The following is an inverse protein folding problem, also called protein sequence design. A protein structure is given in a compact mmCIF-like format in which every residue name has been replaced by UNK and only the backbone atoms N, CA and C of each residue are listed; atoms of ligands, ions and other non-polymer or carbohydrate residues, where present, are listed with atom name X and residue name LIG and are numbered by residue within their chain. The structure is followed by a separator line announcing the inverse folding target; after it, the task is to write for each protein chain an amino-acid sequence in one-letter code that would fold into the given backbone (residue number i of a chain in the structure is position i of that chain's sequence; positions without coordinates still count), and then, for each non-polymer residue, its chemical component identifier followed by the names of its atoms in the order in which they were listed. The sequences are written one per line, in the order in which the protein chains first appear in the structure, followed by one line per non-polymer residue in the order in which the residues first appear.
data_IF_420029971140
#
_entry.id   IF_420029971140
#
_cell.length_a   1.000
_cell.length_b   1.000
_cell.length_c   1.000
_cell.angle_alpha   90.00
_cell.angle_beta   90.00
_cell.angle_gamma   90.00
#
_symmetry.space_group_name_H-M   'P 1'
#
loop_
_entity.id
_entity.type
_entity.pdbx_description
1 polymer ?
#
# COMPACT_ATOMS: atom_id res chain seq x y z
N UNK A 1 -10.63 19.05 -16.27
CA UNK A 1 -11.15 18.34 -14.82
C UNK A 1 -10.20 16.34 -15.80
N UNK A 2 -9.59 16.40 -14.58
CA UNK A 2 -9.09 14.97 -14.74
C UNK A 2 -9.68 13.92 -14.93
N UNK A 3 -10.07 12.62 -16.33
CA UNK A 3 -10.84 12.14 -16.56
C UNK A 3 -10.26 10.54 -15.52
N UNK A 4 -10.46 10.29 -14.39
CA UNK A 4 -10.13 9.92 -13.51
C UNK A 4 -9.85 8.09 -14.22
N UNK A 5 -11.59 7.72 -14.79
CA UNK A 5 -12.34 6.65 -15.51
C UNK A 5 -10.81 5.81 -16.32
N UNK A 6 -10.72 7.34 -17.87
CA UNK A 6 -9.56 6.68 -18.57
C UNK A 6 -8.11 6.88 -17.74
N UNK A 7 -8.23 7.58 -16.71
CA UNK A 7 -6.30 6.91 -16.02
C UNK A 7 -6.67 5.81 -16.01
N UNK A 8 -7.64 5.71 -14.79
CA UNK A 8 -7.57 3.92 -14.27
C UNK A 8 -7.40 2.94 -15.45
N UNK A 9 -8.64 3.23 -16.50
CA UNK A 9 -8.30 2.30 -17.72
C UNK A 9 -6.45 1.70 -18.05
N UNK A 10 -6.16 3.05 -18.07
CA UNK A 10 -4.64 3.15 -18.74
C UNK A 10 -3.40 2.39 -17.40
N UNK A 11 -3.91 2.85 -15.93
CA UNK A 11 -3.29 2.01 -14.88
C UNK A 11 -3.27 0.73 -15.10
N UNK A 12 -4.65 0.04 -15.56
CA UNK A 12 -4.89 -1.46 -14.47
C UNK A 12 -4.74 -2.38 -16.06
N UNK A 13 -3.58 -2.20 -16.28
CA UNK A 13 -2.79 -3.22 -17.14
C UNK A 13 -1.47 -4.11 -16.15
N UNK A 14 -1.61 -5.34 -16.90
CA UNK A 14 -0.35 -5.57 -16.07
C UNK A 14 1.04 -5.58 -16.21
N UNK A 15 1.38 -4.79 -15.22
CA UNK A 15 2.46 -4.08 -15.25
C UNK A 15 3.85 -4.45 -13.94
N UNK A 16 4.14 -5.49 -14.08
CA UNK A 16 5.12 -6.15 -13.13
C UNK A 16 5.88 -5.49 -13.25
N UNK A 17 6.83 -5.05 -12.26
CA UNK A 17 8.29 -4.14 -12.00
C UNK A 17 9.32 -5.30 -13.04
N UNK A 18 10.05 -4.47 -13.79
CA UNK A 18 11.29 -4.76 -14.74
C UNK A 18 10.01 -5.23 -16.43
N UNK A 19 9.09 -4.57 -16.59
CA UNK A 19 8.17 -4.90 -18.03
C UNK A 19 8.26 -3.63 -18.87
N UNK A 20 7.92 -3.98 -19.50
CA UNK A 20 7.98 -2.66 -20.77
C UNK A 20 6.28 -2.08 -20.40
N UNK A 21 5.26 -2.45 -19.68
CA UNK A 21 4.16 -1.82 -19.58
C UNK A 21 4.32 -1.14 -17.92
N UNK A 22 4.99 -2.12 -16.98
CA UNK A 22 5.37 -1.21 -16.15
C UNK A 22 6.25 -0.22 -16.37
N UNK A 23 7.13 0.35 -17.43
CA UNK A 23 7.48 1.28 -17.96
C UNK A 23 6.89 2.29 -18.46
N UNK A 24 5.83 2.06 -19.60
CA UNK A 24 4.77 2.79 -19.93
C UNK A 24 3.97 3.24 -18.89
N UNK A 25 3.50 2.39 -17.87
CA UNK A 25 2.95 3.44 -16.79
C UNK A 25 3.50 4.51 -16.34
N UNK A 26 5.14 4.30 -15.79
CA UNK A 26 6.13 4.68 -15.17
C UNK A 26 5.83 6.41 -16.02
N UNK A 27 5.68 6.34 -17.06
CA UNK A 27 6.20 7.42 -17.72
C UNK A 27 5.16 8.42 -18.28
N UNK A 28 3.67 6.79 -18.36
CA UNK A 28 2.56 8.04 -17.94
C UNK A 28 2.37 8.83 -16.58
N UNK A 29 2.70 7.89 -15.60
CA UNK A 29 2.56 8.30 -14.11
C UNK A 29 3.66 10.01 -14.19
N UNK A 30 4.67 9.39 -14.87
CA UNK A 30 5.61 11.07 -14.72
C UNK A 30 4.84 12.02 -15.36
N UNK A 31 4.25 12.32 -16.80
CA UNK A 31 3.41 13.11 -17.69
C UNK A 31 2.30 13.61 -16.61
N UNK A 32 1.27 12.50 -16.07
CA UNK A 32 0.17 13.32 -15.05
C UNK A 32 0.74 14.12 -13.64
N UNK A 33 1.64 13.40 -13.17
CA UNK A 33 2.66 14.52 -12.38
C UNK A 33 2.93 15.91 -12.59
N UNK A 34 3.53 16.01 -13.80
CA UNK A 34 4.09 17.01 -14.34
C UNK A 34 3.05 17.57 -14.74
N UNK A 35 1.86 17.41 -15.49
CA UNK A 35 0.88 18.13 -16.06
C UNK A 35 0.06 18.98 -14.69
N UNK A 36 0.35 18.31 -13.41
CA UNK A 36 -0.29 19.11 -11.96
C UNK A 36 1.49 19.79 -11.58
N UNK A 37 1.67 20.27 -12.27
CA UNK A 37 2.66 21.03 -12.25
C UNK A 37 3.79 20.42 -10.91
N UNK A 38 3.73 19.11 -10.69
CA UNK A 38 5.38 18.63 -9.93
C UNK A 38 6.30 18.52 -10.78
N UNK A 39 7.26 18.73 -10.07
CA UNK A 39 8.88 18.14 -10.65
C UNK A 39 9.05 16.93 -10.07
N UNK A 40 9.31 16.24 -11.02
CA UNK A 40 9.22 14.59 -10.53
C UNK A 40 10.33 13.84 -10.92
N UNK A 41 11.21 13.22 -10.05
CA UNK A 41 12.63 12.27 -9.79
C UNK A 41 11.85 10.94 -9.95
N UNK A 42 13.07 10.23 -10.37
CA UNK A 42 13.19 8.62 -10.47
C UNK A 42 14.35 8.64 -9.56
N UNK A 43 13.92 7.44 -8.38
CA UNK A 43 14.58 6.33 -7.44
C UNK A 43 14.84 5.19 -7.89
N UNK A 44 16.01 5.11 -8.96
CA UNK A 44 16.45 3.64 -9.38
C UNK A 44 17.01 2.93 -8.29
N UNK A 45 16.79 1.96 -8.37
CA UNK A 45 17.22 0.76 -6.91
C UNK A 45 17.41 -0.65 -7.47
N UNK A 46 18.13 -0.96 -6.77
CA UNK A 46 18.32 -2.88 -6.78
C UNK A 46 17.78 -3.37 -5.98
N UNK A 47 17.02 -4.66 -5.29
CA UNK A 47 16.57 -5.08 -4.50
C UNK A 47 16.39 -6.56 -4.20
N UNK A 48 17.11 -7.39 -3.35
CA UNK A 48 16.66 -9.18 -3.67
C UNK A 48 15.63 -9.42 -2.44
N UNK A 49 14.80 -10.18 -3.39
CA UNK A 49 13.59 -10.59 -2.58
C UNK A 49 13.38 -12.34 -2.62
N UNK A 50 12.98 -13.13 -1.96
CA UNK A 50 12.44 -14.55 -2.19
C UNK A 50 11.37 -14.43 -2.60
N UNK A 51 10.46 -13.48 -2.88
CA UNK A 51 9.27 -13.85 -3.44
C UNK A 51 9.49 -13.76 -5.51
N UNK A 52 11.37 -13.22 -5.84
CA UNK A 52 11.54 -12.86 -7.03
C UNK A 52 12.82 -13.34 -7.04
N UNK A 53 12.66 -15.19 -8.22
CA UNK A 53 13.53 -16.08 -8.34
C UNK A 53 14.18 -16.28 -7.09
N UNK A 54 13.51 -16.68 -5.88
CA UNK A 54 14.12 -17.31 -4.38
C UNK A 54 15.66 -16.50 -4.25
N UNK A 55 14.96 -15.02 -4.61
CA UNK A 55 16.62 -14.08 -4.27
C UNK A 55 17.28 -13.66 -4.70
N UNK A 56 17.94 -15.19 -6.10
CA UNK A 56 19.13 -15.22 -6.68
C UNK A 56 19.40 -14.16 -8.16
N UNK A 57 18.41 -13.24 -8.00
CA UNK A 57 18.43 -12.16 -9.43
C UNK A 57 17.83 -11.05 -8.71
N UNK A 58 18.64 -10.14 -8.60
CA UNK A 58 18.10 -8.87 -8.10
C UNK A 58 17.00 -8.43 -8.89
N UNK A 59 16.17 -7.84 -8.68
CA UNK A 59 14.87 -6.77 -9.16
C UNK A 59 15.34 -5.44 -9.35
N UNK A 60 15.35 -5.19 -10.36
CA UNK A 60 15.42 -3.46 -11.00
C UNK A 60 14.15 -2.46 -10.46
N UNK A 61 13.99 -1.91 -10.06
CA UNK A 61 12.90 -0.93 -10.03
C UNK A 61 13.29 0.81 -10.11
N UNK A 62 12.12 1.27 -9.92
CA UNK A 62 12.26 2.76 -10.11
C UNK A 62 11.07 3.21 -9.74
N UNK A 63 11.39 3.96 -8.54
CA UNK A 63 9.99 4.70 -7.70
C UNK A 63 10.23 6.08 -8.56
N UNK A 64 8.90 7.06 -8.34
CA UNK A 64 8.46 8.25 -8.49
C UNK A 64 8.43 8.82 -7.55
N UNK A 65 9.17 9.74 -7.07
CA UNK A 65 8.98 11.20 -6.34
C UNK A 65 9.09 12.16 -6.48
N UNK A 66 7.43 12.95 -6.24
CA UNK A 66 7.14 14.18 -7.10
C UNK A 66 7.20 15.28 -5.83
N UNK A 67 6.98 16.50 -6.08
CA UNK A 67 7.61 17.47 -5.19
C UNK A 67 7.03 18.64 -6.09
N UNK A 68 6.24 19.73 -5.50
CA UNK A 68 5.94 21.18 -5.47
C UNK A 68 7.30 21.95 -5.93
N UNK A 69 7.52 22.48 -6.73
CA UNK A 69 8.95 23.47 -7.04
C UNK A 69 8.96 24.45 -5.08
N UNK A 70 9.83 24.39 -4.76
CA UNK A 70 10.05 25.07 -3.23
C UNK A 70 8.67 25.00 -2.33
N UNK A 71 8.28 23.83 -2.07
CA UNK A 71 7.40 23.30 -0.82
C UNK A 71 8.04 22.32 -0.15
N UNK A 72 8.19 22.95 1.44
CA UNK A 72 8.57 22.04 2.42
C UNK A 72 7.69 20.65 2.04
N UNK A 73 7.83 19.21 2.01
CA UNK A 73 7.00 18.33 2.05
C UNK A 73 6.33 18.50 3.79
N UNK A 74 5.36 18.07 4.03
CA UNK A 74 4.65 17.80 5.86
C UNK A 74 4.40 16.53 5.23
N UNK A 75 3.41 16.08 4.14
CA UNK A 75 2.54 14.93 4.08
C UNK A 75 3.16 14.21 2.88
N UNK A 76 3.32 13.26 3.02
CA UNK A 76 3.41 12.22 1.44
C UNK A 76 2.06 11.20 1.14
N UNK A 77 1.69 11.47 -0.10
CA UNK A 77 0.70 10.45 -0.66
C UNK A 77 1.45 9.84 -1.03
N UNK A 78 1.35 8.33 -0.75
CA UNK A 78 2.17 7.13 -1.18
C UNK A 78 0.73 6.24 -2.08
N UNK A 79 1.26 5.65 -3.22
CA UNK A 79 0.61 4.15 -3.52
C UNK A 79 1.41 3.66 -4.49
N UNK A 80 1.65 2.22 -4.32
CA UNK A 80 2.46 1.75 -5.15
C UNK A 80 1.50 1.46 -6.61
N UNK A 81 2.68 1.59 -7.97
CA UNK A 81 2.44 1.11 -9.26
C UNK A 81 2.40 0.15 -9.76
N UNK A 82 3.20 -0.90 -9.25
CA UNK A 82 3.29 -2.39 -9.47
C UNK A 82 2.05 -2.84 -9.79
N UNK A 83 2.23 -4.33 -10.14
CA UNK A 83 1.15 -5.19 -9.91
C UNK A 83 1.27 -6.66 -9.86
N UNK A 84 0.57 -7.62 -9.33
CA UNK A 84 0.93 -8.70 -10.10
C UNK A 84 -0.78 -9.64 -9.64
N UNK A 85 -0.62 -10.69 -10.51
CA UNK A 85 -1.55 -11.73 -10.62
C UNK A 85 -0.74 -12.69 -9.55
N UNK A 86 -1.86 -13.72 -9.34
CA UNK A 86 -1.63 -14.89 -9.32
C UNK A 86 -2.65 -15.97 -8.96
N UNK A 87 -2.28 -17.41 -8.56
CA UNK A 87 -3.28 -18.27 -9.40
C UNK A 87 -4.39 -18.29 -7.85
N UNK A 88 -4.21 -17.84 -6.97
CA UNK A 88 -5.08 -17.95 -5.64
C UNK A 88 -5.07 -16.03 -5.11
N UNK A 89 -6.48 -15.54 -5.25
CA UNK A 89 -6.95 -14.30 -4.80
C UNK A 89 -6.16 -14.23 -3.21
N UNK A 90 -6.25 -13.05 -3.16
CA UNK A 90 -5.75 -12.44 -1.65
C UNK A 90 -6.69 -13.13 -0.80
N UNK A 91 -8.22 -13.41 -0.89
CA UNK A 91 -8.86 -13.98 0.43
C UNK A 91 -8.24 -15.43 -0.17
N UNK A 92 -8.06 -16.25 -0.96
CA UNK A 92 -7.28 -17.52 -1.13
C UNK A 92 -5.98 -18.09 -0.22
N UNK A 93 -5.28 -16.82 -0.77
CA UNK A 93 -4.24 -16.86 -0.16
C UNK A 93 -4.52 -16.46 1.81
N UNK A 94 -4.93 -15.78 2.47
CA UNK A 94 -5.64 -15.45 3.34
C UNK A 94 -5.89 -17.09 4.08
N UNK A 95 -7.28 -17.81 3.39
CA UNK A 95 -7.53 -19.15 4.02
C UNK A 95 -6.64 -19.94 3.94
N UNK A 96 -5.32 -20.01 2.85
CA UNK A 96 -4.13 -21.10 3.12
C UNK A 96 -3.04 -20.70 4.32
N UNK A 97 -3.18 -19.52 4.15
CA UNK A 97 -1.91 -19.15 5.64
C UNK A 97 -3.16 -19.52 6.85
N UNK A 98 -4.48 -19.44 7.33
CA UNK A 98 -4.92 -19.24 8.14
C UNK A 98 -4.80 -21.38 8.15
N UNK A 99 -4.87 -21.68 7.48
CA UNK A 99 -4.68 -23.67 7.39
C UNK A 99 -3.47 -23.88 7.87
N UNK A 100 -2.06 -23.13 7.24
CA UNK A 100 -1.22 -23.66 7.50
C UNK A 100 -0.69 -22.86 9.26
N UNK A 101 -1.31 -21.91 9.83
CA UNK A 101 -0.70 -21.66 11.46
C UNK A 101 -1.51 -22.56 11.82
N UNK A 102 -2.99 -22.93 11.85
CA UNK A 102 -3.72 -23.90 12.72
C UNK A 102 -2.96 -25.17 12.59
N UNK A 103 -2.54 -25.88 11.74
CA UNK A 103 -2.11 -26.99 11.19
C UNK A 103 -0.63 -27.27 12.21
N UNK A 104 0.56 -25.88 12.12
CA UNK A 104 1.30 -26.01 12.47
C UNK A 104 1.40 -25.69 14.24
N UNK A 105 0.32 -24.97 15.03
CA UNK A 105 0.05 -24.83 15.97
C UNK A 105 -0.67 -25.98 16.38
N UNK A 106 -1.71 -27.13 15.62
CA UNK A 106 -1.60 -28.41 16.56
C UNK A 106 -0.70 -29.76 16.36
N UNK A 107 0.60 -29.59 15.40
CA UNK A 107 1.50 -29.67 15.40
C UNK A 107 2.66 -29.74 16.41
N UNK A 108 2.81 -28.75 16.60
CA UNK A 108 3.12 -28.08 17.83
C UNK A 108 2.76 -28.76 19.80
N UNK A 109 1.51 -28.42 19.47
CA UNK A 109 0.30 -29.16 20.65
C UNK A 109 0.70 -30.85 20.31
N UNK A 110 0.75 -31.22 19.55
CA UNK A 110 1.29 -33.10 19.62
C UNK A 110 2.31 -33.11 19.89
N UNK A 111 3.40 -32.46 19.48
CA UNK A 111 4.58 -32.64 20.03
C UNK A 111 4.96 -32.37 21.51
N UNK A 112 3.93 -31.30 21.96
CA UNK A 112 3.80 -31.06 23.29
C UNK A 112 2.95 -32.19 23.92
N UNK A 113 2.15 -32.84 23.76
CA UNK A 113 1.93 -34.13 23.75
C UNK A 113 2.34 -35.32 24.07
N UNK A 114 3.32 -35.47 23.00
CA UNK A 114 4.50 -36.22 22.89
C UNK A 114 5.42 -36.16 23.67
N UNK A 115 5.92 -35.03 24.29
CA UNK A 115 7.07 -35.01 25.45
C UNK A 115 6.35 -35.43 26.83
N UNK A 116 4.99 -35.17 27.12
CA UNK A 116 4.52 -35.42 28.35
C UNK A 116 4.04 -36.91 28.44
N UNK A 117 4.24 -37.67 27.08
CA UNK A 117 3.85 -39.15 27.22
C UNK A 117 2.37 -39.52 26.86
N UNK A 118 1.40 -38.00 26.61
CA UNK A 118 0.14 -37.88 26.83
C UNK A 118 -0.26 -38.08 25.33
N UNK A 119 0.32 -38.31 24.60
CA UNK A 119 -0.10 -38.61 22.75
C UNK A 119 -0.64 -39.57 22.57
N UNK A 120 -1.99 -39.39 21.97
CA UNK A 120 -3.31 -40.33 21.79
C UNK A 120 -3.11 -39.20 20.42
N UNK A 121 -3.06 -40.01 19.27
CA UNK A 121 -3.35 -39.63 17.58
C UNK A 121 -4.65 -40.19 17.74
N UNK A 122 -5.16 -39.12 17.16
CA UNK A 122 -7.00 -39.04 16.59
C UNK A 122 -6.54 -38.55 15.48
N UNK A 123 -8.10 -38.61 14.74
CA UNK A 123 -8.46 -38.04 13.55
C UNK A 123 -8.19 -36.57 13.54
N UNK A 124 -8.64 -35.56 14.37
CA UNK A 124 -8.09 -34.23 14.48
C UNK A 124 -6.61 -34.22 14.28
N UNK A 125 -5.74 -34.64 14.75
CA UNK A 125 -4.01 -34.56 14.36
C UNK A 125 -4.04 -35.14 13.19
N UNK A 126 -5.01 -35.71 12.55
CA UNK A 126 -4.87 -36.07 10.96
C UNK A 126 -4.89 -34.75 10.10
N UNK A 127 -6.22 -34.63 10.45
CA UNK A 127 -6.96 -33.58 9.73
C UNK A 127 -6.28 -32.03 9.83
N UNK A 128 -4.99 -31.61 11.10
CA UNK A 128 -3.85 -30.95 10.85
C UNK A 128 -3.18 -31.02 9.85
N UNK A 129 -2.28 -32.09 10.10
CA UNK A 129 -1.47 -32.61 9.47
C UNK A 129 -2.13 -32.00 7.68
N UNK A 130 -2.77 -32.68 7.22
CA UNK A 130 -3.56 -32.77 6.20
C UNK A 130 -3.68 -31.29 5.65
N UNK A 131 -4.29 -30.14 6.87
CA UNK A 131 -4.72 -28.67 6.43
C UNK A 131 -3.55 -28.12 6.43
N UNK A 132 -2.77 -28.51 7.14
CA UNK A 132 -0.82 -27.58 7.23
C UNK A 132 -0.12 -28.13 5.95
N UNK A 133 -0.15 -29.08 5.27
CA UNK A 133 0.21 -29.76 4.03
C UNK A 133 -0.44 -29.16 3.04
N UNK A 134 -1.60 -28.83 2.70
CA UNK A 134 -2.60 -28.54 1.77
C UNK A 134 -2.05 -26.71 1.82
N UNK A 135 -2.29 -26.42 3.02
CA UNK A 135 -2.09 -24.55 3.37
C UNK A 135 -0.84 -24.36 2.91
N UNK A 136 0.31 -24.88 3.16
CA UNK A 136 1.74 -24.63 2.80
C UNK A 136 1.74 -25.10 1.39
N UNK A 137 1.55 -26.35 0.62
CA UNK A 137 1.85 -26.41 -0.72
C UNK A 137 0.82 -25.28 -1.38
N UNK A 138 -0.64 -25.14 -1.32
CA UNK A 138 -0.94 -24.02 -2.02
C UNK A 138 -0.68 -23.01 -1.98
N UNK A 139 0.53 -22.12 -0.91
CA UNK A 139 1.06 -20.70 -0.85
C UNK A 139 2.27 -21.21 -1.30
N UNK A 140 3.20 -22.43 -1.47
CA UNK A 140 4.41 -22.48 -2.67
C UNK A 140 3.64 -22.74 -4.06
N UNK A 141 2.81 -23.02 -4.23
CA UNK A 141 3.13 -23.05 -5.70
C UNK A 141 2.28 -21.78 -6.38
N UNK A 142 1.74 -21.25 -5.56
CA UNK A 142 0.92 -19.57 -5.63
C UNK A 142 2.25 -18.82 -6.42
N UNK A 143 2.76 -18.78 -8.02
CA UNK A 143 3.51 -18.03 -8.36
C UNK A 143 3.35 -16.58 -8.81
N UNK A 144 3.81 -15.72 -8.89
CA UNK A 144 3.95 -14.22 -9.49
C UNK A 144 3.61 -14.48 -10.80
N UNK A 145 2.57 -14.06 -11.48
CA UNK A 145 2.07 -14.18 -12.64
C UNK A 145 1.63 -12.44 -13.62
N UNK A 146 1.66 -12.53 -14.56
CA UNK A 146 1.20 -11.11 -14.78
C UNK A 146 0.14 -10.97 -15.75
N UNK A 147 -1.24 -11.86 -14.89
CA UNK A 147 -2.41 -12.45 -15.44
C UNK A 147 -3.49 -11.12 -14.67
N UNK A 148 -3.12 -10.29 -13.50
CA UNK A 148 -3.89 -9.07 -13.14
C UNK A 148 -3.65 -7.96 -13.83
N UNK A 149 -4.62 -7.19 -13.63
CA UNK A 149 -4.35 -5.72 -14.30
C UNK A 149 -4.10 -5.32 -12.86
N UNK A 150 -4.47 -5.68 -11.64
CA UNK A 150 -4.44 -4.85 -10.67
C UNK A 150 -5.26 -3.44 -10.67
N UNK A 151 -6.21 -3.59 -10.75
CA UNK A 151 -7.39 -2.56 -10.63
C UNK A 151 -7.76 -1.93 -9.55
N UNK A 152 -7.67 -2.56 -8.70
CA UNK A 152 -7.64 -2.05 -7.12
C UNK A 152 -6.56 -2.36 -6.46
N UNK A 153 -5.71 -3.42 -6.95
CA UNK A 153 -4.38 -3.86 -6.58
C UNK A 153 -3.24 -3.41 -7.22
N UNK A 154 -3.12 -1.85 -7.32
CA UNK A 154 -3.20 -0.61 -6.76
C UNK A 154 -3.27 0.28 -7.37
N UNK A 155 -4.09 0.39 -9.01
CA UNK A 155 -4.55 1.29 -9.66
C UNK A 155 -5.25 2.34 -9.37
N UNK A 156 -6.17 2.09 -8.45
CA UNK A 156 -7.16 2.92 -7.46
C UNK A 156 -6.50 3.69 -6.47
N UNK A 157 -5.70 3.46 -5.76
CA UNK A 157 -4.68 3.60 -4.78
C UNK A 157 -3.69 4.94 -5.20
N UNK A 158 -3.41 4.57 -6.46
CA UNK A 158 -2.74 5.87 -7.27
C UNK A 158 -3.32 6.71 -7.92
N UNK A 159 -5.08 6.29 -8.29
CA UNK A 159 -5.64 7.45 -8.80
C UNK A 159 -6.47 8.25 -7.35
N UNK A 160 -6.69 7.59 -6.17
CA UNK A 160 -6.74 8.16 -4.67
C UNK A 160 -5.82 9.65 -4.55
N UNK A 161 -5.06 8.83 -4.57
CA UNK A 161 -3.79 9.78 -4.21
C UNK A 161 -3.53 11.10 -5.56
N UNK A 162 -3.48 11.21 -6.65
CA UNK A 162 -3.91 11.69 -7.23
C UNK A 162 -5.21 12.65 -7.05
N UNK A 163 -6.08 12.17 -6.99
CA UNK A 163 -7.47 12.51 -6.97
C UNK A 163 -7.27 13.64 -5.55
N UNK A 164 -6.74 12.93 -3.98
CA UNK A 164 -6.38 13.73 -3.30
C UNK A 164 -5.14 15.08 -3.49
N UNK A 165 -4.66 15.00 -4.51
CA UNK A 165 -3.63 16.29 -4.68
C UNK A 165 -4.69 17.21 -5.50
N UNK A 166 -5.56 16.53 -6.50
CA UNK A 166 -6.10 17.72 -7.37
C UNK A 166 -7.41 18.34 -6.36
N UNK A 167 -7.56 17.90 -5.38
CA UNK A 167 -8.43 18.26 -4.15
C UNK A 167 -7.92 19.25 -3.33
N UNK A 168 -6.51 19.29 -3.52
CA UNK A 168 -5.86 20.01 -2.36
C UNK A 168 -5.73 21.43 -3.20
N UNK A 169 -4.85 22.52 -2.19
CA UNK A 169 -4.45 24.47 -2.84
C UNK A 169 -3.09 23.56 -3.38
N UNK A 170 -2.62 24.80 -4.55
CA UNK A 170 -1.17 24.25 -4.81
C UNK A 170 -0.69 24.61 -4.25
N UNK A 171 -0.78 25.38 -3.01
CA UNK A 171 -0.19 25.51 -2.14
C UNK A 171 0.65 24.46 -0.72
N UNK A 172 -0.54 23.73 -0.54
CA UNK A 172 -0.26 22.31 0.11
C UNK A 172 1.01 21.83 -0.06
N UNK A 173 1.58 21.98 1.53
CA UNK A 173 2.87 20.97 1.64
C UNK A 173 2.92 19.77 0.99
N UNK A 174 2.33 19.26 0.05
CA UNK A 174 2.13 17.71 -0.24
C UNK A 174 3.23 17.65 -1.34
N UNK A 175 3.55 16.38 -0.89
CA UNK A 175 4.53 15.55 -1.87
C UNK A 175 3.70 14.51 -2.21
N UNK A 176 4.10 13.70 -3.62
CA UNK A 176 3.71 12.08 -4.24
C UNK A 176 4.67 11.50 -4.22
N UNK A 177 4.25 9.80 -3.88
CA UNK A 177 5.31 9.48 -4.02
C UNK A 177 4.71 7.84 -4.35
N UNK A 178 5.13 7.22 -5.59
CA UNK A 178 4.83 5.86 -6.26
C UNK A 178 5.90 4.82 -6.34
N UNK A 179 5.81 3.98 -5.57
CA UNK A 179 6.82 2.93 -5.17
C UNK A 179 6.45 1.88 -6.08
N UNK A 180 8.00 1.40 -6.92
CA UNK A 180 7.69 0.42 -7.20
C UNK A 180 7.99 -0.84 -6.49
N UNK A 181 7.68 -2.40 -7.22
CA UNK A 181 7.88 -3.76 -6.33
C UNK A 181 7.87 -3.56 -4.58
N UNK A 182 6.21 -3.28 -4.75
CA UNK A 182 5.95 -3.53 -3.72
C UNK A 182 5.80 -4.80 -3.66
N UNK A 183 5.56 -5.73 -4.66
CA UNK A 183 4.59 -7.06 -4.93
C UNK A 183 5.97 -7.94 -4.64
N UNK A 184 6.83 -7.63 -4.50
CA UNK A 184 8.32 -8.41 -3.88
C UNK A 184 8.57 -8.02 -2.96
N UNK A 185 7.92 -7.59 -1.60
CA UNK A 185 8.27 -7.38 -0.13
C UNK A 185 8.37 -6.13 0.20
N UNK A 186 8.05 -5.10 -0.66
CA UNK A 186 8.24 -3.84 -0.08
C UNK A 186 9.14 -3.42 -0.53
N UNK A 187 10.08 -3.93 -2.04
CA UNK A 187 11.16 -3.31 -2.17
C UNK A 187 11.60 -1.89 -2.52
N UNK A 188 10.62 -1.14 -3.37
CA UNK A 188 10.78 0.01 -3.41
C UNK A 188 10.92 0.86 -2.11
N UNK A 189 9.67 0.83 -1.26
CA UNK A 189 9.81 1.36 -0.27
C UNK A 189 11.07 1.30 1.09
N UNK A 190 11.33 -0.04 1.03
CA UNK A 190 12.92 -0.14 1.28
C UNK A 190 13.62 -0.21 1.07
N UNK A 191 14.15 0.46 -0.61
CA UNK A 191 14.90 1.38 -0.76
C UNK A 191 14.94 2.71 -0.66
N UNK A 192 13.80 3.49 -0.66
CA UNK A 192 13.21 4.47 -0.08
C UNK A 192 13.75 4.74 1.13
N UNK A 193 13.13 4.10 2.62
CA UNK A 193 13.23 4.20 3.66
C UNK A 193 15.30 3.95 4.17
N UNK A 194 15.73 3.34 3.41
CA UNK A 194 17.06 3.12 3.45
C UNK A 194 17.95 4.35 2.56
N UNK A 195 18.20 4.67 1.80
CA UNK A 195 18.70 5.74 0.98
C UNK A 195 17.88 7.09 0.82
N UNK A 196 16.98 7.35 0.92
CA UNK A 196 16.01 8.59 1.07
C UNK A 196 15.48 9.07 1.92
N UNK A 197 16.06 8.19 3.15
CA UNK A 197 15.42 8.68 4.77
C UNK A 197 14.87 10.01 5.27
N UNK A 198 16.01 10.55 5.01
CA UNK A 198 15.79 12.40 4.98
C UNK A 198 14.66 12.80 4.46
N UNK A 199 14.10 12.59 3.64
CA UNK A 199 12.81 13.15 2.70
C UNK A 199 11.53 12.69 3.86
N UNK A 200 11.43 11.54 4.90
CA UNK A 200 10.51 11.39 5.40
C UNK A 200 10.64 11.82 6.63
N UNK A 201 11.76 12.46 7.24
CA UNK A 201 11.79 12.99 8.13
C UNK A 201 10.96 14.30 8.54
N UNK A 202 10.33 14.15 10.27
CA UNK A 202 9.49 14.92 10.59
C UNK A 202 7.87 14.99 9.59
N UNK A 203 7.67 14.07 8.21
CA UNK A 203 6.39 14.32 7.80
C UNK A 203 5.63 13.19 8.19
N UNK A 204 4.21 13.47 8.02
CA UNK A 204 2.98 12.38 7.91
C UNK A 204 2.97 11.18 6.42
N UNK A 205 2.62 10.13 6.37
CA UNK A 205 2.44 9.17 5.60
C UNK A 205 0.72 9.00 5.20
N UNK A 206 0.49 8.65 3.88
CA UNK A 206 -0.79 8.62 4.01
C UNK A 206 -1.09 7.76 2.75
N UNK A 207 -1.06 6.55 2.79
CA UNK A 207 -0.53 5.54 1.86
C UNK A 207 -1.79 4.64 1.47
N UNK A 208 -1.91 4.61 0.26
CA UNK A 208 -3.34 4.28 -0.92
C UNK A 208 -3.17 2.87 -1.28
N UNK A 209 -4.14 1.81 -0.79
CA UNK A 209 -3.24 0.47 -0.67
C UNK A 209 -4.99 -0.52 -0.96
N UNK A 210 -5.33 -0.71 -2.23
CA UNK A 210 -6.35 -1.60 -2.55
C UNK A 210 -7.72 -0.42 -2.05
N UNK A 211 -8.01 0.17 -2.68
CA UNK A 211 -9.18 1.24 -2.82
C UNK A 211 -10.20 0.75 -3.88
N UNK A 212 -11.24 -0.29 -3.32
CA UNK A 212 -12.53 -0.44 -4.02
C UNK A 212 -13.71 0.26 -3.80
N UNK A 213 -14.55 0.59 -4.65
CA UNK A 213 -15.83 1.36 -4.34
C UNK A 213 -16.95 0.89 -3.23
N UNK A 214 -16.90 -0.37 -3.05
CA UNK A 214 -17.61 -1.41 -1.98
C UNK A 214 -17.27 -1.30 -0.57
N UNK A 215 -17.49 -1.50 0.63
CA UNK A 215 -16.70 -2.19 1.50
C UNK A 215 -16.57 -0.90 2.46
N UNK A 216 -16.33 -1.11 3.82
CA UNK A 216 -15.37 -0.14 4.31
C UNK A 216 -14.20 0.43 4.39
N UNK A 217 -13.66 1.62 5.13
CA UNK A 217 -12.76 2.03 4.59
C UNK A 217 -11.77 1.39 6.05
N UNK A 218 -10.51 1.20 6.01
CA UNK A 218 -9.59 0.69 7.09
C UNK A 218 -8.72 1.53 7.16
N UNK A 219 -7.95 2.04 8.44
CA UNK A 219 -7.50 2.64 8.52
C UNK A 219 -6.21 2.20 9.32
N UNK A 220 -5.21 1.44 8.54
CA UNK A 220 -4.36 0.89 8.99
C UNK A 220 -3.17 1.36 9.20
N UNK A 221 -2.85 1.90 10.75
CA UNK A 221 -2.38 2.42 11.48
C UNK A 221 -0.65 1.99 11.70
N UNK A 222 -0.17 2.23 11.49
CA UNK A 222 1.23 2.20 11.87
C UNK A 222 2.38 2.95 12.38
N UNK A 223 1.70 4.04 12.44
CA UNK A 223 2.42 4.71 13.56
C UNK A 223 1.27 5.92 13.87
N UNK A 224 1.08 6.23 14.92
CA UNK A 224 -0.31 6.89 15.65
C UNK A 224 0.51 8.76 14.92
N UNK A 225 -0.64 9.85 15.10
CA UNK A 225 -0.24 11.30 14.69
C UNK A 225 -1.47 11.71 14.73
N UNK A 226 -1.39 13.36 14.49
CA UNK A 226 -2.88 13.67 14.46
C UNK A 226 -3.09 14.19 12.71
N UNK A 227 -2.22 13.81 11.95
CA UNK A 227 -2.62 14.02 10.48
C UNK A 227 -3.62 12.20 10.47
N UNK A 228 -2.98 11.55 11.08
CA UNK A 228 -3.38 9.78 11.13
C UNK A 228 -5.30 10.05 11.62
N UNK A 229 -5.26 10.67 13.07
CA UNK A 229 -6.34 10.32 13.46
C UNK A 229 -7.20 11.93 12.58
N UNK A 230 -6.80 12.89 11.96
CA UNK A 230 -7.69 13.18 11.17
C UNK A 230 -8.19 12.28 10.13
N UNK A 231 -7.56 11.87 9.29
CA UNK A 231 -7.66 11.39 8.29
C UNK A 231 -8.85 9.77 8.96
N UNK A 232 -8.89 9.42 10.12
CA UNK A 232 -9.64 8.22 10.67
C UNK A 232 -10.65 8.74 10.74
N UNK A 233 -10.80 10.39 11.27
CA UNK A 233 -11.88 10.66 11.63
C UNK A 233 -12.72 11.62 10.53
N UNK A 234 -12.41 12.04 9.62
CA UNK A 234 -12.68 12.51 7.83
C UNK A 234 -12.74 11.11 7.07
N UNK A 235 -12.82 10.69 7.64
CA UNK A 235 -13.24 8.91 6.59
C UNK A 235 -14.27 8.17 7.31
N UNK A 236 -14.53 8.73 8.43
CA UNK A 236 -15.39 7.54 9.33
C UNK A 236 -14.38 5.87 9.43
N UNK A 237 -13.38 5.78 9.49
CA UNK A 237 -12.72 4.96 9.11
C UNK A 237 -12.53 4.19 10.44
N UNK A 238 -12.28 2.59 10.04
CA UNK A 238 -12.36 1.52 11.07
C UNK A 238 -10.72 1.38 11.24
N UNK A 239 -10.57 1.94 12.11
CA UNK A 239 -8.94 1.97 12.95
C UNK A 239 -8.70 0.70 13.27
N UNK A 240 -7.45 -0.05 12.10
CA UNK A 240 -6.91 -1.15 12.68
C UNK A 240 -5.27 -1.23 13.00
N UNK A 241 -4.79 -1.73 14.22
CA UNK A 241 -2.99 -1.86 14.56
C UNK A 241 -2.51 -2.71 13.58
N UNK A 242 -3.14 -4.14 13.15
CA UNK A 242 -2.66 -5.21 12.66
C UNK A 242 -3.76 -6.04 11.44
N UNK A 243 -3.18 -5.96 10.86
CA UNK A 243 -4.08 -7.27 9.36
C UNK A 243 -2.83 -8.25 8.98
N UNK A 244 -3.07 -9.35 8.10
CA UNK A 244 -1.56 -10.17 7.72
C UNK A 244 -1.37 -9.41 6.25
N UNK A 245 -1.27 -8.36 5.76
CA UNK A 245 -1.24 -7.83 4.91
C UNK A 245 0.55 -7.18 5.21
N UNK A 246 0.93 -7.30 4.10
CA UNK A 246 2.19 -6.04 3.85
C UNK A 246 1.74 -5.17 3.38
N UNK A 247 2.31 -3.86 3.81
CA UNK A 247 1.69 -2.91 2.63
C UNK A 247 3.29 -1.40 2.68
N UNK A 248 3.22 -0.62 1.68
CA UNK A 248 4.49 0.26 1.80
C UNK A 248 4.71 0.71 3.32
N UNK A 249 3.24 1.32 3.02
CA UNK A 249 3.47 1.93 4.89
C UNK A 249 3.69 1.39 5.71
N UNK A 250 3.69 0.27 6.25
CA UNK A 250 4.53 -0.38 7.29
C UNK A 250 6.02 -0.03 7.19
N UNK A 251 6.87 -0.03 5.99
CA UNK A 251 8.23 -0.42 6.05
C UNK A 251 8.34 1.79 5.92
N UNK A 252 7.78 2.61 5.52
CA UNK A 252 7.75 4.25 5.49
C UNK A 252 7.77 4.60 7.22
N UNK A 253 6.78 3.75 7.66
CA UNK A 253 6.50 4.23 9.56
C UNK A 253 7.99 4.33 10.02
N UNK A 254 8.86 3.48 9.54
CA UNK A 254 10.03 3.34 10.55
C UNK A 254 10.85 4.40 10.10
N UNK A 255 10.27 5.64 9.06
CA UNK A 255 11.72 6.42 8.87
C UNK A 255 10.57 7.72 8.57
N UNK A 256 9.15 8.06 9.06
CA UNK A 256 8.18 8.86 9.37
C UNK A 256 8.06 9.13 9.94
N UNK A 257 7.09 10.14 10.88
CA UNK A 257 6.47 11.04 12.31
C UNK A 257 5.33 9.76 12.26
N UNK A 258 4.46 9.81 11.53
CA UNK A 258 3.17 9.19 11.20
C UNK A 258 2.91 8.32 10.12
N UNK A 259 2.84 7.65 10.05
CA UNK A 259 2.24 6.89 8.87
C UNK A 259 0.78 5.88 9.12
N UNK A 260 -0.17 5.92 7.90
CA UNK A 260 -1.24 5.26 8.16
C UNK A 260 -1.34 4.56 6.23
N UNK A 261 -2.07 3.58 6.47
CA UNK A 261 -2.18 2.91 5.30
C UNK A 261 -3.74 2.86 5.09
N UNK A 262 -4.53 3.46 4.05
CA UNK A 262 -6.41 3.52 3.97
C UNK A 262 -6.41 2.78 2.82
N UNK A 263 -7.43 1.45 3.15
CA UNK A 263 -7.89 0.79 2.46
C UNK A 263 -9.77 0.43 2.26
N UNK A 264 -9.82 0.25 1.65
CA UNK A 264 -11.29 -0.08 0.84
C UNK A 264 -11.79 -1.08 0.44
N UNK A 265 -12.30 -1.93 1.40
CA UNK A 265 -13.10 -3.44 0.60
C UNK A 265 -13.38 -4.34 1.75
N UNK A 266 -13.84 -5.21 1.25
CA UNK A 266 -14.57 -6.47 2.29
C UNK A 266 -14.11 -7.65 1.43
N UNK A 267 -14.63 -8.60 1.92
CA UNK A 267 -14.46 -9.96 1.92
C UNK A 267 -14.17 -10.39 -0.01
N UNK A 268 -15.13 -9.90 -0.69
CA UNK A 268 -15.76 -9.80 -2.05
C UNK A 268 -14.00 -9.52 -2.82
N UNK A 269 -13.57 -7.58 -2.00
CA UNK A 269 -12.72 -7.21 -2.83
C UNK A 269 -11.44 -8.50 -2.52
N UNK A 270 -11.54 -8.87 -1.45
CA UNK A 270 -10.34 -9.96 -1.52
C UNK A 270 -10.15 -11.14 -2.08
N UNK A 271 -11.42 -11.54 -2.72
CA UNK A 271 -11.87 -12.46 -3.67
C UNK A 271 -11.51 -12.02 -4.75
N UNK A 272 -11.06 -11.18 -5.36
CA UNK A 272 -11.03 -10.17 -6.52
C UNK A 272 -9.58 -9.96 -6.98
N UNK A 273 -9.04 -9.32 -5.64
CA UNK A 273 -7.30 -9.06 -6.04
C UNK A 273 -6.39 -10.33 -6.18
N UNK A 274 -5.26 -9.95 -7.05
CA UNK A 274 -4.32 -10.78 -8.03
C UNK A 274 -5.39 -12.34 -8.80
N UNK A 275 -6.06 -11.97 -9.13
CA UNK A 275 -6.91 -12.63 -10.29
C UNK A 275 -7.38 -11.55 -11.87
N UNK A 276 -7.10 -12.57 -12.40
CA UNK A 276 -7.92 -11.61 -13.93
C UNK A 276 -9.03 -10.72 -13.14
N UNK A 277 -9.78 -10.87 -12.77
CA UNK A 277 -10.86 -10.13 -12.10
C UNK A 277 -11.10 -8.83 -11.67
N UNK A 278 -9.96 -8.62 -11.25
CA UNK A 278 -9.18 -7.17 -10.74
C UNK A 278 -9.42 -6.07 -12.45
N UNK A 279 -9.90 -5.72 -12.64
CA UNK A 279 -9.98 -4.89 -13.63
C UNK A 279 -10.84 -3.58 -13.66
N UNK A 280 -10.30 -3.16 -14.56
CA UNK A 280 -10.71 -1.00 -14.45
C UNK A 280 -12.43 -1.50 -14.60
N UNK A 281 -12.92 -2.20 -15.82
CA UNK A 281 -14.39 -2.20 -16.00
C UNK A 281 -15.73 -2.22 -14.63
N UNK A 282 -14.87 -3.46 -13.82
CA UNK A 282 -15.97 -3.07 -12.47
C UNK A 282 -15.96 -1.29 -11.63
N UNK A 283 -15.46 -1.05 -11.69
CA UNK A 283 -14.77 0.15 -10.87
C UNK A 283 -15.81 1.66 -11.28
N UNK A 284 -16.52 2.55 -10.59
CA UNK A 284 -17.04 3.68 -11.09
C UNK A 284 -16.33 4.91 -9.95
N UNK A 285 -14.85 4.01 -9.36
CA UNK A 285 -14.20 5.42 -8.77
C UNK A 285 -14.72 6.14 -7.13
N UNK A 286 -16.24 5.46 -7.52
CA UNK A 286 -16.85 6.74 -5.87
C UNK A 286 -16.20 6.38 -4.58
N UNK A 287 -15.23 4.82 -4.61
CA UNK A 287 -14.71 4.73 -3.06
C UNK A 287 -13.31 5.49 -3.06
N UNK A 288 -12.71 5.63 -4.54
CA UNK A 288 -11.53 6.06 -5.03
C UNK A 288 -11.60 7.77 -4.63
N UNK A 289 -12.89 8.35 -5.23
CA UNK A 289 -13.28 10.23 -4.66
C UNK A 289 -13.50 9.72 -3.41
N UNK A 290 -13.88 9.52 -2.56
CA UNK A 290 -14.70 9.46 -0.92
C UNK A 290 -12.98 9.54 -0.05
N UNK A 291 -12.44 8.41 -0.50
CA UNK A 291 -11.33 8.29 0.34
C UNK A 291 -9.93 9.79 0.13
N UNK A 292 -9.95 10.15 -1.31
CA UNK A 292 -9.31 11.19 -2.06
C UNK A 292 -9.99 12.54 -1.29
N UNK A 293 -11.39 12.96 -0.94
CA UNK A 293 -11.80 13.86 -0.43
C UNK A 293 -11.78 13.76 1.20
N UNK A 294 -12.13 12.53 1.77
CA UNK A 294 -11.70 12.82 3.39
C UNK A 294 -10.29 12.90 3.10
N UNK A 295 -9.17 12.30 2.84
CA UNK A 295 -7.70 12.44 3.06
C UNK A 295 -7.45 14.26 2.63
N UNK A 296 -8.32 15.16 1.56
CA UNK A 296 -7.41 16.18 1.45
C UNK A 296 -8.54 16.98 2.35
N UNK A 297 -9.23 17.12 2.81
CA UNK A 297 -10.03 17.36 4.31
C UNK A 297 -8.81 17.67 5.16
N UNK A 298 -8.43 16.03 5.72
CA UNK A 298 -7.45 15.88 6.91
C UNK A 298 -5.98 16.37 6.69
N UNK A 299 -5.98 16.69 5.64
CA UNK A 299 -4.43 17.24 5.25
C UNK A 299 -4.50 18.65 5.30
N UNK A 300 -5.68 19.52 4.61
CA UNK A 300 -5.95 20.97 4.90
C UNK A 300 -5.75 21.61 6.42
N UNK A 301 -6.29 20.94 7.32
CA UNK A 301 -6.33 21.54 8.48
C UNK A 301 -4.93 22.12 8.99
N UNK A 302 -3.97 21.06 8.97
CA UNK A 302 -2.44 21.56 9.25
C UNK A 302 -2.68 22.92 8.45
N UNK A 303 -2.67 23.22 7.71
CA UNK A 303 -2.70 24.61 7.26
C UNK A 303 -2.66 25.92 8.07
N UNK A 304 -3.69 25.80 8.73
CA UNK A 304 -4.36 27.01 9.40
C UNK A 304 -3.93 27.08 10.30
N UNK A 305 -3.22 26.15 11.26
CA UNK A 305 -2.43 26.34 12.45
C UNK A 305 -1.30 26.45 12.64
N UNK A 306 -0.51 27.12 11.24
CA UNK A 306 0.70 27.77 11.83
C UNK A 306 0.95 29.20 11.41
N UNK A 307 0.42 29.82 11.62
CA UNK A 307 0.53 31.53 11.91
C UNK A 307 1.87 31.51 12.74
N UNK A 308 2.94 32.35 12.68
CA UNK A 308 3.86 32.23 13.25
C UNK A 308 3.85 33.65 14.72
N UNK A 309 3.63 33.11 15.46
CA UNK A 309 2.96 34.30 16.38
C UNK A 309 4.61 35.20 16.37
N UNK A 310 4.61 35.89 15.83
CA UNK A 310 5.67 37.27 15.82
C UNK A 310 5.22 38.19 17.00
N UNK A 311 5.63 37.64 18.21
CA UNK A 311 6.32 38.51 19.28
C UNK A 311 6.83 39.28 18.80
N UNK A 312 6.52 40.61 18.69
CA UNK A 312 7.56 41.72 18.71
C UNK A 312 8.36 41.58 19.87
N UNK A 313 9.52 41.78 19.89
CA UNK A 313 10.35 42.63 20.62
C UNK A 313 10.39 43.96 20.60
N UNK A 314 9.54 44.71 20.90
CA UNK A 314 9.32 46.02 21.73
C UNK A 314 10.51 46.19 22.42
N UNK A 315 11.43 47.03 21.58
CA UNK A 315 12.31 48.21 22.46
C UNK A 315 11.45 48.99 23.62
N UNK A 316 12.21 48.97 24.77
CA UNK A 316 12.68 49.99 25.31
C UNK A 316 13.52 50.25 26.72
N UNK A 317 14.35 51.18 25.88
CA UNK A 317 14.66 52.40 26.98
C UNK A 317 15.47 51.80 27.97
#
# INVERSE_FOLDING_TARGET
MTDYRALLTALAVPRRTGTALNHQVRERLKRELGARGLVVMEHRFTGRSYLHHLGRVPLEGVNLIAVRPRARVTTWLVAHYDSKGQPLSMAGRLAAAGLAVLGALELLAAAVRAMTGALHVGTPDLVAVFATLGGVLLLAVNRVTDRSAGAVDNATGVVAALATLDALPVTAAVGVLFPDAEEYGMLGARALARERANLFADTGIVNFDGIDDRGRTIALVHRGGPLVDRAVTMLGARRARWLPILVDGLVLAGVARESVTLMRGDWRTARLVHTPRDSADRLTLDGAREVARGVAAAVRVNVVTAEPTLQGGESAR
#
